data_IF_469841613969
#
_entry.id   IF_469841613969
#
_cell.length_a   1.000
_cell.length_b   1.000
_cell.length_c   1.000
_cell.angle_alpha   90.00
_cell.angle_beta   90.00
_cell.angle_gamma   90.00
#
_symmetry.space_group_name_H-M   'P 1'
#
loop_
_entity.id
_entity.type
_entity.pdbx_description
1 polymer ?
#
# COMPACT_ATOMS: atom_id res chain seq x y z
N UNK A 1 6.81 24.79 -30.72
CA UNK A 1 5.79 23.66 -30.49
C UNK A 1 5.43 23.90 -28.61
N UNK A 2 4.60 23.92 -28.59
CA UNK A 2 4.47 23.58 -26.50
C UNK A 2 4.26 22.35 -26.58
N UNK A 3 5.30 21.57 -25.97
CA UNK A 3 5.14 20.20 -26.04
C UNK A 3 3.84 19.53 -25.18
N UNK A 4 3.42 18.38 -25.24
CA UNK A 4 2.35 17.53 -24.87
C UNK A 4 2.73 16.94 -23.76
N UNK A 5 3.01 18.31 -22.15
CA UNK A 5 3.29 17.52 -21.18
C UNK A 5 2.23 16.59 -20.97
N UNK A 6 3.01 15.22 -20.30
CA UNK A 6 1.73 13.76 -19.83
C UNK A 6 2.25 14.54 -18.84
N UNK A 7 0.81 15.06 -18.27
CA UNK A 7 -0.15 15.01 -16.90
C UNK A 7 0.22 13.50 -16.28
N UNK A 8 1.06 13.01 -15.10
CA UNK A 8 0.81 11.92 -14.33
C UNK A 8 -0.79 11.80 -13.58
N UNK A 9 -0.73 11.18 -13.52
CA UNK A 9 -1.89 11.05 -12.79
C UNK A 9 -1.58 10.55 -11.22
N UNK A 10 -1.74 11.70 -10.39
CA UNK A 10 -1.45 11.37 -9.08
C UNK A 10 -2.33 10.16 -8.07
N UNK A 11 -1.94 9.10 -7.76
CA UNK A 11 -2.63 7.82 -7.26
C UNK A 11 -1.49 7.55 -5.66
N UNK A 12 -2.51 7.27 -5.09
CA UNK A 12 -2.49 7.05 -3.70
C UNK A 12 -2.71 5.28 -3.23
N UNK A 13 -1.89 5.21 -2.41
CA UNK A 13 -2.06 3.69 -2.01
C UNK A 13 -2.29 3.74 -0.49
N UNK A 14 -3.26 3.28 -0.22
CA UNK A 14 -3.96 3.21 1.45
C UNK A 14 -3.04 1.80 2.14
N UNK A 15 -1.91 1.69 2.48
CA UNK A 15 -1.27 0.90 3.05
C UNK A 15 -2.29 0.37 4.93
N UNK A 16 -2.48 1.51 5.30
CA UNK A 16 -3.16 0.86 6.64
C UNK A 16 -4.03 -0.05 6.85
N UNK A 17 -4.90 0.30 5.44
CA UNK A 17 -6.53 -0.17 5.42
C UNK A 17 -5.70 -1.97 5.24
N UNK A 18 -4.63 -2.00 4.70
CA UNK A 18 -4.07 -3.44 4.06
C UNK A 18 -3.62 -4.16 5.51
N UNK A 19 -2.83 -3.50 6.48
CA UNK A 19 -2.13 -4.08 7.60
C UNK A 19 -2.94 -4.03 8.73
N UNK A 20 -3.63 -3.10 8.83
CA UNK A 20 -4.91 -2.98 10.07
C UNK A 20 -5.19 -4.46 10.14
N UNK A 21 -5.08 -4.07 11.98
CA UNK A 21 -6.09 -5.29 12.66
C UNK A 21 -7.47 -5.15 12.47
N UNK A 22 -8.39 -5.42 11.82
CA UNK A 22 -9.74 -4.99 11.81
C UNK A 22 -10.49 -5.09 13.44
N UNK A 23 -10.03 -5.57 14.12
CA UNK A 23 -10.54 -5.55 15.56
C UNK A 23 -9.88 -4.72 15.97
N UNK A 24 -8.95 -3.60 16.15
CA UNK A 24 -8.09 -2.68 16.69
C UNK A 24 -7.16 -1.67 15.51
N UNK A 25 -8.42 -0.71 14.33
CA UNK A 25 -7.45 -0.26 13.32
C UNK A 25 -6.38 0.66 13.35
N UNK A 26 -5.80 1.32 14.46
CA UNK A 26 -4.35 1.75 14.71
C UNK A 26 -3.69 0.91 15.07
N UNK A 27 -3.61 -0.58 14.83
CA UNK A 27 -2.36 -1.37 14.85
C UNK A 27 -2.05 -2.46 14.06
N UNK A 28 -0.65 -2.57 13.78
CA UNK A 28 -0.87 -3.89 12.63
C UNK A 28 -1.20 -5.20 12.70
N UNK A 29 -1.59 -5.72 11.72
CA UNK A 29 -2.38 -7.33 12.31
C UNK A 29 -1.47 -8.18 12.70
N UNK A 30 -1.43 -9.05 13.77
CA UNK A 30 -0.53 -9.55 14.58
C UNK A 30 0.09 -10.58 13.46
N UNK A 31 -0.19 -10.94 12.13
CA UNK A 31 0.74 -11.65 11.27
C UNK A 31 1.73 -10.53 10.40
N UNK A 32 1.31 -9.53 10.22
CA UNK A 32 2.57 -8.21 9.34
C UNK A 32 2.75 -7.40 10.60
N UNK A 33 2.80 -7.57 11.93
CA UNK A 33 3.79 -6.42 13.08
C UNK A 33 5.05 -7.80 13.13
N UNK A 34 6.18 -7.18 13.38
CA UNK A 34 7.64 -7.52 13.77
C UNK A 34 7.17 -7.52 15.07
N UNK A 35 6.68 -7.29 15.85
CA UNK A 35 6.64 -7.26 17.12
C UNK A 35 6.72 -6.11 18.01
N UNK A 36 6.88 -4.99 17.77
CA UNK A 36 6.92 -3.49 17.77
C UNK A 36 5.86 -2.29 17.87
N UNK A 37 4.87 -2.96 16.95
CA UNK A 37 3.42 -2.33 17.00
C UNK A 37 4.12 -0.99 16.11
N UNK A 38 4.71 -0.90 15.25
CA UNK A 38 5.09 0.25 14.40
C UNK A 38 5.92 -0.25 13.14
N UNK A 39 6.60 -1.54 12.93
CA UNK A 39 7.44 -1.74 10.93
C UNK A 39 6.08 -3.26 11.21
N UNK A 40 5.96 -3.54 9.66
CA UNK A 40 6.10 -4.49 9.31
C UNK A 40 7.03 -5.88 9.57
N UNK A 41 6.45 -6.95 9.67
CA UNK A 41 6.92 -8.11 9.58
C UNK A 41 7.03 -8.32 7.84
N UNK A 42 8.20 -9.40 7.95
CA UNK A 42 8.41 -9.69 6.16
C UNK A 42 7.20 -10.17 5.70
N UNK A 43 5.88 -10.61 6.21
CA UNK A 43 4.46 -11.18 5.67
C UNK A 43 4.15 -9.44 5.60
N UNK A 44 4.44 -8.58 6.24
CA UNK A 44 3.50 -7.04 6.12
C UNK A 44 4.11 -6.13 5.00
N UNK A 45 5.67 -6.50 4.75
CA UNK A 45 6.25 -6.10 3.64
C UNK A 45 5.60 -6.60 2.49
N UNK A 46 5.48 -8.02 2.09
CA UNK A 46 5.34 -8.76 1.23
C UNK A 46 4.20 -8.47 0.80
N UNK A 47 2.82 -8.28 2.03
CA UNK A 47 1.50 -7.54 1.50
C UNK A 47 1.42 -6.27 0.86
N UNK A 48 1.96 -5.31 1.50
CA UNK A 48 2.26 -3.98 1.31
C UNK A 48 2.90 -3.94 -0.51
N UNK A 49 3.47 -5.05 -1.02
CA UNK A 49 4.28 -4.98 -2.50
C UNK A 49 2.91 -5.80 -3.18
N UNK A 50 2.31 -6.46 -2.73
CA UNK A 50 0.61 -6.97 -3.20
C UNK A 50 0.16 -5.49 -3.16
N UNK A 51 -0.32 -5.23 -2.71
CA UNK A 51 -1.43 -4.67 -3.19
C UNK A 51 -0.90 -3.08 -3.74
N UNK A 52 0.54 -2.84 -3.53
CA UNK A 52 1.15 -1.53 -4.44
C UNK A 52 1.08 -2.14 -5.75
N UNK A 53 1.64 -3.48 -6.32
CA UNK A 53 1.40 -4.12 -7.71
C UNK A 53 0.12 -3.64 -8.02
N UNK A 54 -1.11 -4.57 -7.48
CA UNK A 54 -2.64 -4.18 -7.59
C UNK A 54 -3.22 -3.03 -7.66
N UNK A 55 -2.45 -2.13 -7.35
CA UNK A 55 -2.85 -0.71 -7.43
C UNK A 55 -2.54 -0.27 -8.89
N UNK A 56 -1.04 -0.28 -8.64
CA UNK A 56 0.07 0.01 -10.08
C UNK A 56 -1.00 -0.56 -11.52
N UNK A 57 -1.16 -1.62 -11.62
CA UNK A 57 -1.68 -2.14 -12.64
C UNK A 57 -3.07 -1.45 -13.33
N UNK A 58 -3.95 -1.31 -12.33
CA UNK A 58 -5.01 -0.46 -12.07
C UNK A 58 -4.79 0.77 -12.84
N UNK A 59 -3.83 0.99 -12.69
CA UNK A 59 -3.51 2.77 -12.79
C UNK A 59 -3.27 2.20 -14.16
N UNK A 60 -2.17 2.02 -14.95
CA UNK A 60 -2.44 1.23 -16.06
C UNK A 60 -2.87 1.28 -16.64
N UNK A 61 -4.04 0.14 -16.61
CA UNK A 61 -5.39 0.19 -16.72
C UNK A 61 -6.49 1.36 -17.18
N UNK A 62 -6.41 2.43 -16.79
CA UNK A 62 -7.16 3.63 -16.60
C UNK A 62 -6.66 5.01 -16.74
#
# INVERSE_FOLDING_TARGET
MPGSGHRAKPAVVDFERALADPANPVRLLSAFDCGDGLHPSDDGYAEMAKVFESAFERLLAA
#
